data_IF_204037461506
#
_entry.id   IF_204037461506
#
_cell.length_a   1.000
_cell.length_b   1.000
_cell.length_c   1.000
_cell.angle_alpha   90.00
_cell.angle_beta   90.00
_cell.angle_gamma   90.00
#
_symmetry.space_group_name_H-M   'P 1'
#
loop_
_entity.id
_entity.type
_entity.pdbx_description
1 polymer ?
#
# COMPACT_ATOMS: atom_id res chain seq x y z
N UNK A 1 7.88 -3.72 22.31
CA UNK A 1 6.72 -3.23 21.27
C UNK A 1 7.56 -2.48 20.68
N UNK A 2 9.39 -2.38 21.06
CA UNK A 2 10.07 -1.70 20.11
C UNK A 2 11.21 -2.32 19.25
N UNK A 3 11.45 -3.86 20.18
CA UNK A 3 12.41 -4.81 19.08
C UNK A 3 11.76 -5.22 17.26
N UNK A 4 10.51 -4.78 17.27
CA UNK A 4 10.07 -5.61 16.07
C UNK A 4 10.71 -4.04 14.82
N UNK A 5 10.45 -2.96 15.08
CA UNK A 5 11.16 -1.59 14.63
C UNK A 5 12.72 -1.92 14.32
N UNK A 6 12.97 -2.00 15.21
CA UNK A 6 14.92 -2.17 15.34
C UNK A 6 15.24 -3.25 14.19
N UNK A 7 14.54 -4.14 14.36
CA UNK A 7 15.22 -5.73 13.11
C UNK A 7 14.41 -5.77 11.91
N UNK A 8 13.65 -5.09 11.98
CA UNK A 8 12.44 -5.03 10.57
C UNK A 8 13.17 -3.70 9.38
N UNK A 9 13.93 -4.35 9.03
CA UNK A 9 14.77 -3.42 7.58
C UNK A 9 13.58 -3.82 6.20
N UNK A 10 12.77 -3.22 6.03
CA UNK A 10 11.93 -3.13 4.99
C UNK A 10 12.50 -2.65 3.97
N UNK A 11 12.25 -3.86 2.59
CA UNK A 11 13.14 -2.83 1.19
C UNK A 11 12.10 -2.27 1.23
N UNK A 12 11.93 -0.94 0.35
CA UNK A 12 10.87 0.13 -0.81
C UNK A 12 10.92 -0.45 -1.87
N UNK A 13 9.88 -1.56 -2.15
CA UNK A 13 9.42 -1.94 -3.57
C UNK A 13 9.20 -0.65 -4.17
N UNK A 14 7.83 -0.38 -3.94
CA UNK A 14 7.29 0.63 -5.03
C UNK A 14 6.37 1.60 -3.80
N UNK A 15 7.04 2.88 -4.90
CA UNK A 15 6.27 4.09 -4.27
C UNK A 15 5.40 4.70 -5.30
N UNK A 16 4.28 4.99 -5.04
CA UNK A 16 3.30 5.81 -5.92
C UNK A 16 2.62 6.96 -5.49
N UNK A 17 3.45 8.35 -5.75
CA UNK A 17 2.87 9.35 -5.38
C UNK A 17 2.52 10.19 -6.43
N UNK A 18 1.35 10.53 -6.57
CA UNK A 18 0.08 10.66 -7.61
C UNK A 18 -0.37 11.75 -6.93
N UNK A 19 -0.86 12.90 -7.59
CA UNK A 19 -1.81 14.30 -7.14
C UNK A 19 -3.24 13.24 -7.82
N UNK A 20 -4.85 14.17 -7.06
CA UNK A 20 -5.61 13.41 -6.95
C UNK A 20 -6.70 13.61 -8.68
N UNK A 21 -5.82 14.48 -9.22
CA UNK A 21 -6.42 14.74 -10.94
C UNK A 21 -5.86 13.82 -11.59
N UNK A 22 -4.63 13.30 -11.51
CA UNK A 22 -4.26 12.18 -12.51
C UNK A 22 -4.32 10.73 -11.44
N UNK A 23 -5.04 10.50 -10.51
CA UNK A 23 -5.86 9.68 -10.28
C UNK A 23 -7.02 9.74 -11.17
N UNK A 24 -8.07 10.57 -10.60
CA UNK A 24 -9.16 10.69 -11.69
C UNK A 24 -9.30 10.37 -13.16
N UNK A 25 -8.46 11.47 -13.38
CA UNK A 25 -8.50 11.28 -14.93
C UNK A 25 -8.13 9.60 -15.29
N UNK A 26 -7.18 9.32 -15.16
CA UNK A 26 -6.43 7.87 -15.78
C UNK A 26 -6.99 6.53 -14.79
N UNK A 27 -8.10 6.63 -14.02
CA UNK A 27 -8.56 6.01 -13.33
C UNK A 27 -7.87 4.17 -13.04
N UNK A 28 -6.59 4.86 -12.91
CA UNK A 28 -5.42 4.01 -12.56
C UNK A 28 -5.88 2.99 -11.42
N UNK A 29 -5.84 1.87 -12.13
CA UNK A 29 -5.76 0.50 -11.24
C UNK A 29 -3.97 -0.03 -10.89
N UNK A 30 -3.93 0.43 -9.79
CA UNK A 30 -2.47 -0.66 -9.35
C UNK A 30 -2.66 -1.91 -9.69
N UNK A 31 -1.94 -3.01 -10.00
CA UNK A 31 -2.47 -4.06 -9.85
C UNK A 31 -0.84 -4.99 -9.56
N UNK A 32 -0.53 -5.41 -8.65
CA UNK A 32 0.30 -6.18 -8.18
C UNK A 32 0.65 -7.75 -8.83
N UNK A 33 1.85 -8.56 -9.19
CA UNK A 33 1.48 -9.90 -9.17
C UNK A 33 1.57 -10.65 -7.80
N UNK A 34 1.00 -11.68 -7.52
CA UNK A 34 1.83 -12.35 -6.18
C UNK A 34 2.96 -11.90 -5.91
N UNK A 35 3.62 -12.19 -4.76
CA UNK A 35 4.68 -12.50 -4.75
C UNK A 35 4.96 -13.43 -3.47
N UNK A 36 6.23 -13.80 -3.36
CA UNK A 36 5.87 -14.97 -2.33
C UNK A 36 7.12 -13.92 -1.16
N UNK A 37 6.84 -12.83 -1.00
CA UNK A 37 7.39 -11.71 0.03
C UNK A 37 6.50 -11.12 0.56
N UNK A 38 6.57 -11.10 1.79
CA UNK A 38 5.63 -10.42 3.10
C UNK A 38 6.00 -9.17 2.95
N UNK A 39 4.72 -8.32 2.39
CA UNK A 39 4.46 -6.86 1.93
C UNK A 39 3.93 -5.86 2.87
N UNK A 40 4.40 -4.68 3.09
CA UNK A 40 3.87 -4.17 4.07
C UNK A 40 3.44 -2.78 3.16
N UNK A 41 2.14 -2.26 2.95
CA UNK A 41 1.42 -1.42 2.66
C UNK A 41 1.27 0.24 3.61
N UNK A 42 1.55 1.53 2.93
CA UNK A 42 1.13 2.39 3.99
C UNK A 42 1.20 3.65 3.04
N UNK A 43 -0.27 3.97 3.51
CA UNK A 43 -0.55 4.89 2.63
C UNK A 43 -0.41 6.72 3.54
N UNK A 44 0.92 7.17 2.99
CA UNK A 44 0.50 8.27 3.82
C UNK A 44 0.09 9.40 3.23
N UNK A 45 -1.06 10.25 2.21
CA UNK A 45 -1.44 10.33 1.96
C UNK A 45 -2.92 10.43 0.98
N UNK A 46 -4.00 11.09 1.16
CA UNK A 46 -5.08 10.50 0.40
C UNK A 46 -5.97 9.99 0.81
N UNK A 47 -7.21 9.24 0.14
CA UNK A 47 -8.20 7.91 0.19
C UNK A 47 -8.25 6.94 -0.91
N UNK A 48 -8.22 5.84 -0.92
CA UNK A 48 -8.27 5.14 -1.88
C UNK A 48 -9.31 3.53 -1.62
N UNK A 49 -9.22 2.58 -1.68
CA UNK A 49 -9.42 1.23 -1.88
C UNK A 49 -8.80 0.75 -2.41
N UNK A 50 -7.90 -0.21 -1.68
CA UNK A 50 -7.07 -1.39 -2.00
C UNK A 50 -7.95 -3.20 -1.96
N UNK A 51 -8.27 -3.70 -3.13
CA UNK A 51 -8.78 -5.19 -3.03
C UNK A 51 -7.50 -6.32 -3.35
N UNK A 52 -7.74 -6.35 -2.04
CA UNK A 52 -7.08 -8.06 -1.55
C UNK A 52 -7.51 -9.23 -1.71
N UNK A 53 -7.46 -10.40 -2.28
CA UNK A 53 -7.93 -11.71 -2.74
C UNK A 53 -9.31 -11.60 -2.59
N UNK A 54 -9.92 -10.31 -3.25
CA UNK A 54 -11.38 -10.44 -3.87
C UNK A 54 -11.74 -9.54 -2.84
N UNK A 55 -11.18 -9.10 -1.36
CA UNK A 55 -11.80 -7.94 -0.36
C UNK A 55 -11.22 -6.69 -0.44
N UNK A 56 -12.24 -5.92 -0.47
CA UNK A 56 -12.36 -4.42 -0.09
C UNK A 56 -11.63 -4.08 1.35
N UNK A 57 -10.35 -3.13 0.75
CA UNK A 57 -9.88 -2.48 2.77
C UNK A 57 -9.91 -1.20 1.88
N UNK A 58 -10.23 -0.25 2.96
CA UNK A 58 -10.25 1.22 3.07
C UNK A 58 -8.86 1.54 2.90
N UNK A 59 -8.16 2.65 2.13
CA UNK A 59 -6.72 3.51 2.56
C UNK A 59 -7.17 4.45 2.78
N UNK A 60 -6.73 4.75 3.93
CA UNK A 60 -6.35 6.19 4.19
C UNK A 60 -5.24 7.22 5.06
N UNK A 61 -4.78 8.44 5.10
CA UNK A 61 -3.72 8.38 6.02
C UNK A 61 -3.01 7.77 6.89
N UNK A 62 -1.50 7.42 7.39
CA UNK A 62 -1.28 6.69 8.17
C UNK A 62 -1.87 5.24 8.18
N UNK A 63 -2.21 4.77 7.64
CA UNK A 63 -3.14 3.44 7.23
C UNK A 63 -1.86 2.64 7.03
N UNK A 64 -1.40 1.70 8.10
CA UNK A 64 -0.40 0.52 7.44
C UNK A 64 -1.19 -0.81 7.40
N UNK A 65 -1.08 -1.66 6.30
CA UNK A 65 -1.26 -3.02 6.36
C UNK A 65 -0.39 -4.25 6.01
N UNK A 66 -0.68 -4.92 6.77
CA UNK A 66 0.57 -6.24 5.79
C UNK A 66 -0.11 -7.51 4.95
N UNK A 67 0.39 -7.34 3.76
CA UNK A 67 -0.08 -8.10 2.62
C UNK A 67 0.67 -9.10 2.55
N UNK A 68 -0.20 -10.77 2.55
CA UNK A 68 0.32 -11.84 3.39
C UNK A 68 0.76 -12.33 1.82
#
# INVERSE_FOLDING_TARGET
>A
MTDFFESFHPKIIHVYHRDALFWRQHKQRIVSRPTRLLSFVYAYAGHGVMELDGEPHELGPGYAFQIP
#
